data_IF_747489335336
#
_entry.id   IF_747489335336
#
_cell.length_a   1.000
_cell.length_b   1.000
_cell.length_c   1.000
_cell.angle_alpha   90.00
_cell.angle_beta   90.00
_cell.angle_gamma   90.00
#
_symmetry.space_group_name_H-M   'P 1'
#
loop_
_entity.id
_entity.type
_entity.pdbx_description
1 polymer ?
#
# COMPACT_ATOMS: atom_id res chain seq x y z
N UNK A 1 -26.75 -3.35 -72.52
CA UNK A 1 -27.98 -2.80 -72.32
C UNK A 1 -28.57 -3.91 -70.77
N UNK A 2 -28.00 -3.46 -69.42
CA UNK A 2 -28.63 -3.77 -68.45
C UNK A 2 -28.26 -3.93 -66.81
N UNK A 3 -28.50 -2.36 -66.51
CA UNK A 3 -27.92 -2.13 -64.76
C UNK A 3 -28.83 -2.49 -64.16
N UNK A 4 -28.35 -3.59 -62.63
CA UNK A 4 -28.79 -3.21 -61.37
C UNK A 4 -28.21 -3.56 -60.81
N UNK A 5 -27.78 -2.78 -59.43
CA UNK A 5 -27.88 -2.35 -58.16
C UNK A 5 -28.05 -2.85 -57.11
N UNK A 6 -26.91 -3.60 -56.68
CA UNK A 6 -26.82 -3.96 -55.42
C UNK A 6 -27.08 -2.44 -54.46
N UNK A 7 -27.94 -2.22 -53.34
CA UNK A 7 -28.04 -1.62 -52.16
C UNK A 7 -27.56 -2.01 -51.26
N UNK A 8 -26.59 -1.46 -50.92
CA UNK A 8 -25.41 -1.50 -49.49
C UNK A 8 -26.42 -0.53 -48.78
N UNK A 9 -27.07 -1.17 -47.47
CA UNK A 9 -27.91 -0.70 -46.47
C UNK A 9 -26.40 -0.44 -45.19
N UNK A 10 -26.10 0.87 -45.31
CA UNK A 10 -24.98 1.36 -44.15
C UNK A 10 -26.20 1.41 -43.19
N UNK A 11 -25.90 0.30 -41.96
CA UNK A 11 -26.44 0.55 -40.61
C UNK A 11 -25.90 1.58 -39.88
N UNK A 12 -25.79 2.71 -39.77
CA UNK A 12 -25.62 3.92 -39.19
C UNK A 12 -25.89 3.62 -37.58
N UNK A 13 -25.09 2.50 -37.40
CA UNK A 13 -25.01 2.25 -35.57
C UNK A 13 -24.78 4.19 -34.43
N UNK A 14 -25.75 4.09 -33.60
CA UNK A 14 -25.36 5.96 -33.42
C UNK A 14 -24.33 5.43 -32.24
N UNK A 15 -23.16 6.04 -32.47
CA UNK A 15 -22.55 6.37 -31.01
C UNK A 15 -22.90 6.99 -30.09
N UNK A 16 -23.72 6.42 -29.05
CA UNK A 16 -24.05 6.95 -27.63
C UNK A 16 -22.57 7.46 -26.97
N UNK A 17 -22.42 8.76 -26.70
CA UNK A 17 -21.69 9.25 -26.37
C UNK A 17 -21.97 9.04 -24.51
N UNK A 18 -21.19 8.16 -23.81
CA UNK A 18 -21.24 7.53 -22.79
C UNK A 18 -20.55 9.05 -21.92
N UNK A 19 -21.79 9.88 -21.33
CA UNK A 19 -20.95 10.84 -20.39
C UNK A 19 -20.51 9.96 -19.67
N UNK A 20 -19.19 10.82 -19.28
CA UNK A 20 -18.58 10.01 -17.96
C UNK A 20 -19.04 10.71 -16.79
N UNK A 21 -19.67 9.93 -16.05
CA UNK A 21 -20.23 9.99 -14.82
C UNK A 21 -19.24 10.54 -13.97
N UNK A 22 -18.93 11.91 -13.28
CA UNK A 22 -18.40 12.14 -12.07
C UNK A 22 -18.75 11.26 -10.79
N UNK A 23 -18.29 10.27 -10.79
CA UNK A 23 -18.52 9.73 -9.37
C UNK A 23 -17.78 10.42 -8.36
N UNK A 24 -18.23 11.13 -7.12
CA UNK A 24 -17.96 11.37 -6.20
C UNK A 24 -17.14 10.20 -5.62
N UNK A 25 -15.93 10.83 -4.67
CA UNK A 25 -15.25 9.92 -4.15
C UNK A 25 -16.10 8.87 -3.11
N UNK A 26 -16.40 7.77 -3.45
CA UNK A 26 -16.70 6.91 -2.69
C UNK A 26 -16.06 7.16 -0.47
N UNK A 27 -16.48 7.90 -0.29
CA UNK A 27 -16.27 8.31 1.25
C UNK A 27 -16.55 7.29 2.14
N UNK A 28 -14.93 6.91 2.58
CA UNK A 28 -15.31 5.33 3.56
C UNK A 28 -15.68 5.68 4.93
N UNK A 29 -16.48 5.28 4.72
CA UNK A 29 -17.92 5.42 6.25
C UNK A 29 -16.70 4.30 7.07
N UNK A 30 -16.66 4.93 8.37
CA UNK A 30 -15.43 4.58 9.70
C UNK A 30 -16.73 4.11 10.42
N UNK A 31 -18.02 4.29 9.96
CA UNK A 31 -19.28 4.60 11.24
C UNK A 31 -18.90 3.22 12.07
N UNK A 32 -18.93 2.58 13.30
CA UNK A 32 -18.75 1.35 13.84
C UNK A 32 -19.90 0.53 13.87
N UNK A 33 -19.27 -0.51 12.93
CA UNK A 33 -20.14 -1.64 13.14
C UNK A 33 -19.97 -2.25 14.07
N UNK A 34 -21.56 -2.80 14.89
CA UNK A 34 -20.70 -3.29 16.23
C UNK A 34 -20.62 -4.56 16.35
N UNK A 35 -20.55 -5.70 15.25
CA UNK A 35 -19.65 -6.85 14.73
C UNK A 35 -18.07 -7.02 14.99
N UNK A 36 -17.89 -5.56 14.09
CA UNK A 36 -16.43 -5.59 13.80
C UNK A 36 -15.85 -4.77 15.09
N UNK A 37 -16.50 -4.08 15.91
CA UNK A 37 -16.07 -3.56 17.23
C UNK A 37 -16.12 -5.00 18.19
N UNK A 38 -17.13 -5.77 18.24
CA UNK A 38 -16.76 -6.60 18.92
C UNK A 38 -15.98 -7.68 18.82
N UNK A 39 -15.32 -8.04 17.59
CA UNK A 39 -14.48 -8.20 16.93
C UNK A 39 -12.79 -7.79 17.65
N UNK A 40 -12.73 -6.96 17.07
CA UNK A 40 -11.37 -5.70 17.48
C UNK A 40 -11.71 -5.56 19.47
N UNK A 41 -12.58 -5.81 20.14
CA UNK A 41 -12.58 -6.19 21.30
C UNK A 41 -11.88 -7.30 21.98
N UNK A 42 -12.66 -8.64 21.44
CA UNK A 42 -12.17 -10.13 21.01
C UNK A 42 -10.64 -10.52 21.15
N UNK A 43 -9.69 -9.21 19.56
CA UNK A 43 -8.65 -9.79 19.76
C UNK A 43 -7.94 -9.48 21.12
N UNK A 44 -8.17 -8.28 21.87
CA UNK A 44 -7.41 -7.85 22.99
C UNK A 44 -7.42 -8.90 24.33
N UNK A 45 -8.33 -9.93 23.96
CA UNK A 45 -8.99 -10.74 24.80
C UNK A 45 -7.25 -11.84 25.01
N UNK A 46 -7.31 -11.95 26.61
CA UNK A 46 -6.08 -12.65 27.45
C UNK A 46 -5.82 -14.35 26.88
N UNK A 47 -6.93 -14.68 26.56
CA UNK A 47 -7.13 -16.09 26.00
C UNK A 47 -6.85 -16.07 24.78
N UNK A 48 -6.33 -17.43 24.36
CA UNK A 48 -6.18 -17.70 22.65
C UNK A 48 -7.63 -17.95 21.75
N UNK A 49 -8.20 -18.80 22.44
CA UNK A 49 -8.72 -19.16 21.71
C UNK A 49 -10.12 -18.12 21.90
N UNK A 50 -10.37 -16.73 22.16
CA UNK A 50 -11.28 -15.72 21.95
C UNK A 50 -10.51 -14.87 21.27
N UNK A 51 -9.22 -14.93 20.86
CA UNK A 51 -8.20 -13.91 19.98
C UNK A 51 -8.61 -14.74 19.12
N UNK A 52 -8.54 -15.88 18.62
CA UNK A 52 -8.94 -16.91 17.68
C UNK A 52 -10.31 -16.27 16.58
N UNK A 53 -10.91 -16.95 17.37
CA UNK A 53 -12.44 -16.95 16.86
C UNK A 53 -13.02 -15.01 16.27
N UNK A 54 -12.68 -14.09 17.56
CA UNK A 54 -12.21 -12.98 16.67
C UNK A 54 -11.91 -12.29 15.50
N UNK A 55 -10.42 -13.07 15.61
CA UNK A 55 -10.02 -12.70 13.95
C UNK A 55 -10.45 -13.37 13.08
N UNK A 56 -11.02 -14.90 13.16
CA UNK A 56 -11.73 -15.75 12.16
C UNK A 56 -13.36 -14.99 12.10
N UNK A 57 -14.00 -14.24 13.04
CA UNK A 57 -14.99 -13.23 12.55
C UNK A 57 -14.95 -12.04 12.10
N UNK A 58 -14.01 -11.67 11.95
CA UNK A 58 -13.61 -10.23 11.42
C UNK A 58 -13.03 -10.86 9.74
N UNK A 59 -12.66 -11.74 9.89
CA UNK A 59 -12.51 -12.75 8.59
C UNK A 59 -13.04 -12.50 7.80
N UNK A 60 -14.49 -13.31 8.05
CA UNK A 60 -15.59 -13.50 7.38
C UNK A 60 -16.23 -12.21 7.62
N UNK A 61 -16.27 -11.10 8.07
CA UNK A 61 -16.81 -9.80 7.74
C UNK A 61 -16.04 -9.50 6.06
N UNK A 62 -14.62 -9.99 6.14
CA UNK A 62 -13.59 -9.60 4.87
C UNK A 62 -13.68 -7.84 4.52
N UNK A 63 -13.23 -7.27 3.63
CA UNK A 63 -13.33 -6.38 3.16
C UNK A 63 -14.46 -5.16 3.91
N UNK A 64 -15.11 -5.32 4.33
CA UNK A 64 -15.89 -4.41 5.51
C UNK A 64 -15.84 -4.50 6.63
N UNK A 65 -14.82 -5.25 7.02
CA UNK A 65 -14.18 -4.57 8.42
C UNK A 65 -13.02 -3.66 8.06
N UNK A 66 -12.22 -3.78 7.04
CA UNK A 66 -11.10 -2.75 6.56
C UNK A 66 -11.48 -1.08 7.14
N UNK A 67 -12.46 -0.58 6.87
CA UNK A 67 -12.22 0.79 7.54
C UNK A 67 -12.57 0.79 8.93
N UNK A 68 -12.65 -0.02 9.50
CA UNK A 68 -12.99 0.07 11.36
C UNK A 68 -11.88 -0.47 11.94
N UNK A 69 -10.90 -1.21 11.19
CA UNK A 69 -9.62 -1.78 11.60
C UNK A 69 -8.52 -0.83 11.14
N UNK A 70 -8.38 0.21 9.94
CA UNK A 70 -7.99 1.06 9.56
C UNK A 70 -7.91 1.86 10.32
N UNK A 71 -9.23 2.69 11.17
CA UNK A 71 -9.10 3.34 12.20
C UNK A 71 -8.66 3.10 13.19
N UNK A 72 -8.70 1.32 13.35
CA UNK A 72 -7.68 1.30 14.88
C UNK A 72 -6.35 1.45 14.72
N UNK A 73 -5.94 0.93 13.39
CA UNK A 73 -4.56 0.92 13.27
C UNK A 73 -4.15 2.36 13.73
N UNK A 74 -4.58 3.62 12.58
CA UNK A 74 -4.60 4.90 12.95
C UNK A 74 -4.55 5.46 14.52
N UNK A 75 -4.99 5.05 14.99
CA UNK A 75 -5.30 5.68 16.33
C UNK A 75 -4.43 4.74 17.56
N UNK A 76 -4.19 3.56 17.20
CA UNK A 76 -3.24 2.41 18.12
C UNK A 76 -2.00 2.99 17.84
N UNK A 77 -1.69 3.44 16.49
CA UNK A 77 0.15 3.12 15.96
C UNK A 77 0.94 4.55 15.97
N UNK A 78 1.69 4.73 16.65
CA UNK A 78 2.54 6.09 16.02
C UNK A 78 3.13 5.98 14.56
N UNK A 79 2.68 7.59 14.26
CA UNK A 79 2.50 7.88 12.64
C UNK A 79 4.50 8.13 12.52
N UNK A 80 4.92 9.09 13.97
CA UNK A 80 6.01 9.74 13.75
C UNK A 80 7.36 9.05 14.64
N UNK A 81 7.30 8.00 14.57
CA UNK A 81 8.22 7.28 15.60
C UNK A 81 8.10 5.71 15.44
N UNK A 82 9.75 4.70 15.22
CA UNK A 82 9.83 4.14 14.89
C UNK A 82 9.17 2.94 15.87
N UNK A 83 9.04 1.46 14.88
CA UNK A 83 8.21 0.92 15.93
C UNK A 83 9.09 -0.04 17.03
N UNK A 84 10.09 0.33 17.04
CA UNK A 84 11.05 -0.30 18.37
C UNK A 84 10.73 0.38 19.17
N UNK A 85 10.66 2.39 19.43
CA UNK A 85 10.20 3.43 20.49
C UNK A 85 8.74 2.93 21.00
N UNK A 86 7.39 1.99 20.24
CA UNK A 86 6.22 1.94 20.55
C UNK A 86 6.21 1.08 22.05
N UNK A 87 5.38 1.41 23.14
CA UNK A 87 4.88 0.39 23.80
C UNK A 87 4.49 -1.14 23.64
N UNK A 88 5.15 -1.67 24.45
CA UNK A 88 5.39 -3.21 24.41
C UNK A 88 3.50 -3.47 23.87
N UNK A 89 2.83 -3.16 24.63
CA UNK A 89 1.36 -3.57 24.57
C UNK A 89 0.64 -3.07 23.15
N UNK A 90 1.56 -1.80 23.24
CA UNK A 90 1.19 -1.46 21.14
C UNK A 90 1.61 -1.93 20.17
N UNK A 91 2.90 -2.36 19.88
CA UNK A 91 3.84 -3.56 19.39
C UNK A 91 2.74 -4.97 19.42
N UNK A 92 2.52 -5.21 20.06
CA UNK A 92 1.60 -6.46 20.16
C UNK A 92 0.27 -6.61 20.18
N UNK A 93 -0.56 -5.19 19.92
CA UNK A 93 -1.84 -5.38 19.21
C UNK A 93 -1.89 -4.94 17.87
N UNK A 94 -0.25 -3.93 17.66
CA UNK A 94 -0.11 -4.03 15.90
C UNK A 94 -0.03 -5.00 15.49
N UNK A 95 0.82 -6.87 16.06
CA UNK A 95 1.03 -7.74 15.56
C UNK A 95 -0.21 -8.60 15.13
N UNK A 96 -1.20 -8.06 16.11
CA UNK A 96 -2.75 -8.89 16.34
C UNK A 96 -3.26 -7.87 15.27
N UNK A 97 -3.11 -7.20 14.80
CA UNK A 97 -4.23 -6.18 14.01
C UNK A 97 -4.01 -6.48 12.52
N UNK A 98 -2.43 -6.01 12.57
CA UNK A 98 -2.19 -6.25 10.76
C UNK A 98 -2.04 -7.67 10.51
N UNK A 99 -1.70 -8.50 11.28
CA UNK A 99 -2.06 -9.93 10.92
C UNK A 99 -3.85 -10.27 10.22
N UNK A 100 -4.72 -9.46 10.97
CA UNK A 100 -6.22 -9.76 10.65
C UNK A 100 -6.11 -9.10 9.31
N UNK A 101 -5.61 -7.88 8.87
CA UNK A 101 -5.84 -7.16 7.50
C UNK A 101 -5.08 -7.93 6.72
N UNK A 102 -3.76 -8.15 7.00
CA UNK A 102 -3.29 -8.84 5.75
C UNK A 102 -3.98 -10.12 5.35
N UNK A 103 -4.46 -10.84 6.55
CA UNK A 103 -5.39 -12.33 6.37
C UNK A 103 -6.50 -11.99 5.34
N UNK A 104 -7.60 -10.55 5.90
CA UNK A 104 -8.38 -10.14 4.77
C UNK A 104 -7.82 -9.78 3.25
N UNK A 105 -6.90 -8.82 2.92
CA UNK A 105 -6.13 -8.26 2.05
C UNK A 105 -5.77 -9.96 0.97
N UNK A 106 -5.79 -11.10 1.73
CA UNK A 106 -5.15 -12.22 0.93
C UNK A 106 -6.44 -13.33 0.22
N UNK A 107 -7.79 -12.94 1.42
CA UNK A 107 -8.84 -14.19 1.18
C UNK A 107 -9.96 -13.14 0.42
N UNK A 108 -9.85 -12.09 0.64
CA UNK A 108 -11.26 -11.53 0.02
C UNK A 108 -10.87 -10.11 -1.41
N UNK A 109 -10.95 -10.75 -2.70
CA UNK A 109 -10.52 -10.38 -3.25
C UNK A 109 -10.82 -8.69 -4.12
N UNK A 110 -11.75 -7.97 -2.79
CA UNK A 110 -12.53 -6.68 -3.17
C UNK A 110 -11.13 -6.08 -2.16
N UNK A 111 -10.80 -6.57 -0.94
CA UNK A 111 -10.01 -6.02 0.20
C UNK A 111 -9.07 -4.61 -0.33
N UNK A 112 -8.55 -5.48 -1.35
CA UNK A 112 -7.25 -4.33 -1.63
C UNK A 112 -7.53 -2.94 -2.26
N UNK A 113 -9.00 -2.90 -3.42
CA UNK A 113 -9.65 -1.94 -3.89
C UNK A 113 -10.18 -1.67 -2.51
N UNK A 114 -10.68 -1.78 -1.62
CA UNK A 114 -11.56 -1.15 -0.66
C UNK A 114 -10.38 -0.68 0.54
N UNK A 115 -9.32 -1.52 0.94
CA UNK A 115 -8.30 -0.57 1.50
C UNK A 115 -8.02 0.63 0.58
N UNK A 116 -7.21 0.56 -0.43
CA UNK A 116 -6.80 1.65 -0.91
C UNK A 116 -8.32 3.02 -1.39
N UNK A 117 -9.15 2.56 -1.21
CA UNK A 117 -9.88 3.63 -1.13
C UNK A 117 -10.27 4.26 0.40
N UNK A 118 -10.15 3.95 1.19
CA UNK A 118 -10.05 4.16 2.54
C UNK A 118 -8.82 4.58 3.06
N UNK A 119 -7.62 4.61 2.29
CA UNK A 119 -6.28 5.04 2.68
C UNK A 119 -6.08 6.45 2.90
N UNK A 120 -5.77 6.55 3.77
CA UNK A 120 -4.51 7.63 4.40
C UNK A 120 -3.58 7.87 4.79
N UNK A 121 -2.93 8.92 4.84
CA UNK A 121 -1.71 9.01 5.59
C UNK A 121 -1.29 8.54 7.13
N UNK A 122 -2.34 8.47 7.63
CA UNK A 122 -2.52 8.51 8.93
C UNK A 122 -2.47 6.38 9.18
N UNK A 123 -3.10 5.70 8.21
CA UNK A 123 -2.56 4.71 8.27
C UNK A 123 -1.60 4.24 7.38
N UNK A 124 -1.02 4.61 6.56
CA UNK A 124 0.32 4.28 5.69
C UNK A 124 1.43 4.12 6.31
N UNK A 125 1.23 5.66 7.20
CA UNK A 125 3.04 5.65 7.56
C UNK A 125 3.00 5.06 8.90
N UNK A 126 2.21 4.70 9.75
CA UNK A 126 2.47 3.47 10.53
C UNK A 126 3.14 2.43 10.36
N UNK A 127 2.26 2.14 9.17
CA UNK A 127 2.80 0.56 8.35
C UNK A 127 3.73 0.70 7.93
N UNK A 128 4.54 2.01 7.38
CA UNK A 128 6.08 1.58 6.74
C UNK A 128 6.94 1.94 8.36
N UNK A 129 6.17 2.51 8.98
CA UNK A 129 7.64 2.27 10.36
C UNK A 129 7.55 1.16 10.87
N UNK A 130 6.24 -0.37 10.62
CA UNK A 130 6.29 -1.33 11.16
C UNK A 130 7.22 -2.30 9.99
N UNK A 131 6.94 -1.97 8.91
CA UNK A 131 7.28 -2.97 7.47
C UNK A 131 9.39 -2.30 7.71
N UNK A 132 9.59 -1.57 8.67
CA UNK A 132 11.11 -1.03 8.64
C UNK A 132 11.54 -1.69 10.06
N UNK A 133 10.84 -2.07 10.86
CA UNK A 133 11.41 -2.10 12.08
C UNK A 133 11.78 -3.89 12.44
N UNK A 134 12.52 -3.68 14.22
CA UNK A 134 13.42 -5.29 13.93
C UNK A 134 12.30 -6.31 14.23
N UNK A 135 10.61 -6.14 15.30
CA UNK A 135 10.40 -7.27 15.11
C UNK A 135 9.39 -8.16 14.09
N UNK A 136 10.06 -9.04 13.49
CA UNK A 136 9.49 -9.88 12.24
C UNK A 136 8.48 -9.69 12.17
N UNK A 137 7.55 -10.34 12.89
CA UNK A 137 5.99 -11.13 12.57
C UNK A 137 5.71 -9.43 12.16
N UNK A 138 5.39 -8.07 13.06
CA UNK A 138 4.97 -7.43 12.44
C UNK A 138 5.30 -6.29 11.41
N UNK A 139 7.24 -6.43 11.08
CA UNK A 139 7.42 -6.42 10.16
C UNK A 139 6.88 -6.76 8.59
N UNK A 140 7.29 -8.19 8.55
CA UNK A 140 6.43 -9.11 7.23
C UNK A 140 4.79 -9.09 7.32
N UNK A 141 4.35 -8.81 8.33
CA UNK A 141 2.56 -8.20 8.53
C UNK A 141 2.66 -7.13 7.44
N UNK A 142 3.29 -5.71 8.34
CA UNK A 142 2.93 -4.46 7.53
C UNK A 142 3.71 -4.69 6.04
N UNK A 143 4.66 -5.17 5.66
CA UNK A 143 5.05 -5.38 4.55
C UNK A 143 4.35 -5.84 3.15
N UNK A 144 3.49 -7.23 3.81
CA UNK A 144 2.66 -7.59 2.84
C UNK A 144 1.38 -6.90 2.62
N UNK A 145 1.24 -5.99 3.69
CA UNK A 145 0.18 -5.19 3.56
C UNK A 145 0.68 -4.16 2.47
N UNK A 146 1.69 -3.95 2.68
CA UNK A 146 1.73 -2.63 2.07
C UNK A 146 1.97 -2.74 0.58
N UNK A 147 3.02 -3.88 -0.01
CA UNK A 147 3.16 -4.39 -0.96
C UNK A 147 1.78 -5.07 -1.63
N UNK A 148 0.86 -4.79 -0.95
CA UNK A 148 -0.49 -5.08 -2.19
C UNK A 148 -1.77 -3.82 -1.82
N UNK A 149 -1.20 -2.89 -1.61
CA UNK A 149 -1.98 -1.52 -1.33
C UNK A 149 -1.24 -0.19 -1.70
N UNK A 150 0.00 -0.02 -1.44
CA UNK A 150 0.83 0.56 -1.96
C UNK A 150 0.55 0.80 -3.74
N UNK A 151 0.69 1.90 -4.13
CA UNK A 151 0.58 2.20 -5.73
C UNK A 151 0.71 3.50 -6.08
N UNK A 152 0.85 4.00 -7.01
CA UNK A 152 1.25 5.26 -7.68
C UNK A 152 1.54 6.50 -6.89
N UNK A 153 -0.18 6.43 -6.37
CA UNK A 153 -0.52 7.81 -5.52
C UNK A 153 -0.11 7.82 -3.92
N UNK A 154 0.68 6.59 -3.73
CA UNK A 154 1.36 6.25 -2.26
C UNK A 154 2.50 6.26 -2.29
N UNK A 155 2.98 5.97 -3.21
CA UNK A 155 4.42 4.99 -2.99
C UNK A 155 5.33 5.92 -2.36
N UNK A 156 5.46 7.56 -2.72
CA UNK A 156 6.47 8.15 -1.70
C UNK A 156 6.29 8.31 -0.18
N UNK A 157 5.18 7.64 0.46
CA UNK A 157 5.76 6.91 1.67
C UNK A 157 6.69 6.14 2.00
N UNK A 158 7.16 5.03 1.33
CA UNK A 158 7.83 4.03 1.22
C UNK A 158 8.87 4.78 0.85
N UNK A 159 9.28 5.46 -0.27
CA UNK A 159 10.53 6.19 -0.87
C UNK A 159 10.82 6.87 0.27
N UNK A 160 10.25 8.04 1.00
CA UNK A 160 11.27 8.69 2.28
C UNK A 160 11.87 7.33 3.03
N UNK A 161 11.02 6.91 3.71
CA UNK A 161 12.02 5.91 4.85
C UNK A 161 12.96 4.84 4.23
N UNK A 162 13.41 4.83 2.93
CA UNK A 162 14.13 3.96 1.96
C UNK A 162 15.58 4.88 2.10
N UNK A 163 15.25 6.38 2.57
CA UNK A 163 16.59 7.70 2.27
C UNK A 163 16.89 7.39 3.40
N UNK A 164 16.45 7.30 4.53
CA UNK A 164 17.28 6.88 5.82
C UNK A 164 18.48 5.96 6.10
N UNK A 165 19.76 6.69 6.46
CA UNK A 165 20.65 5.98 6.53
C UNK A 165 20.61 5.18 7.79
N UNK A 166 20.20 5.36 8.46
CA UNK A 166 19.93 4.22 9.51
C UNK A 166 18.68 2.82 9.77
N UNK A 167 18.05 2.81 8.77
CA UNK A 167 17.72 1.35 8.74
C UNK A 167 18.25 0.36 8.50
N UNK A 168 17.56 -0.55 9.38
CA UNK A 168 17.97 -2.03 9.20
C UNK A 168 18.15 -2.57 7.18
N UNK A 169 19.40 -3.52 7.62
CA UNK A 169 19.71 -4.22 6.71
C UNK A 169 18.27 -5.11 5.89
N UNK A 170 17.38 -5.65 7.21
CA UNK A 170 16.04 -6.39 7.06
C UNK A 170 14.83 -5.53 6.98
N UNK A 171 14.98 -4.04 7.66
CA UNK A 171 14.18 -2.86 7.18
C UNK A 171 13.76 -2.63 5.55
N UNK A 172 15.25 -2.60 5.54
CA UNK A 172 15.57 -1.83 3.98
C UNK A 172 14.90 -2.87 3.05
N UNK A 173 14.90 -4.06 2.94
CA UNK A 173 14.90 -5.07 1.84
C UNK A 173 13.62 -5.11 1.77
N UNK A 174 12.85 -5.10 3.17
CA UNK A 174 11.56 -5.07 2.60
C UNK A 174 10.66 -3.81 2.27
N UNK A 175 11.31 -3.09 2.57
CA UNK A 175 10.49 -1.33 1.88
C UNK A 175 10.76 -1.68 0.20
N UNK A 176 12.02 -2.25 -0.08
CA UNK A 176 12.35 -2.62 -1.20
C UNK A 176 10.82 -3.23 -2.15
N UNK A 177 11.31 -4.30 -1.17
CA UNK A 177 10.33 -5.38 -1.90
C UNK A 177 8.56 -4.90 -2.27
N UNK A 178 8.68 -3.80 -0.78
CA UNK A 178 6.84 -2.87 -1.26
C UNK A 178 7.28 -2.27 -2.96
N UNK A 179 8.67 -1.77 -2.61
CA UNK A 179 8.52 -0.72 -3.66
C UNK A 179 8.73 -1.82 -5.36
N UNK A 180 9.30 -2.76 -5.44
CA UNK A 180 9.09 -3.98 -6.31
C UNK A 180 8.02 -4.15 -6.52
N UNK A 181 7.01 -4.49 -5.41
CA UNK A 181 5.12 -5.03 -6.17
C UNK A 181 5.28 -3.93 -7.46
N UNK A 182 5.24 -2.93 -7.45
CA UNK A 182 4.26 -1.52 -8.12
C UNK A 182 5.38 -1.29 -8.94
N UNK A 183 6.82 -1.59 -9.27
CA UNK A 183 8.10 -1.08 -10.18
C UNK A 183 7.13 -1.59 -11.54
N UNK A 184 6.48 -2.51 -12.42
CA UNK A 184 6.40 -2.88 -13.72
C UNK A 184 4.94 -1.71 -13.62
N UNK A 185 3.88 -1.15 -13.21
CA UNK A 185 3.19 0.00 -13.52
C UNK A 185 3.02 0.96 -13.36
N UNK A 186 4.62 1.51 -12.64
CA UNK A 186 5.29 3.00 -12.04
C UNK A 186 4.85 3.95 -13.21
N UNK A 187 4.64 4.98 -13.41
CA UNK A 187 4.51 6.04 -13.91
C UNK A 187 5.89 7.49 -13.97
N UNK A 188 5.81 7.67 -14.82
CA UNK A 188 7.20 8.84 -14.95
C UNK A 188 7.48 9.46 -13.97
N UNK A 189 6.43 10.04 -13.38
CA UNK A 189 7.05 11.07 -11.92
C UNK A 189 7.83 10.00 -10.84
N UNK A 190 6.92 8.33 -10.54
CA UNK A 190 7.05 7.82 -9.77
C UNK A 190 8.63 6.56 -10.33
N UNK A 191 9.07 6.53 -11.36
CA UNK A 191 9.88 5.86 -11.77
C UNK A 191 11.41 6.59 -11.59
N UNK A 192 11.02 8.15 -12.13
CA UNK A 192 12.04 9.40 -11.55
C UNK A 192 12.33 9.42 -9.96
N UNK A 193 11.45 9.49 -9.32
CA UNK A 193 11.81 9.36 -8.07
C UNK A 193 11.74 8.01 -7.56
N UNK A 194 11.87 6.50 -7.98
CA UNK A 194 12.52 5.28 -7.49
C UNK A 194 13.59 5.46 -7.87
N UNK A 195 14.26 5.19 -9.28
CA UNK A 195 15.45 5.37 -9.54
C UNK A 195 16.42 6.52 -8.80
N UNK A 196 16.15 8.05 -8.57
CA UNK A 196 16.95 8.62 -7.48
C UNK A 196 16.78 8.44 -5.99
N UNK A 197 16.02 7.50 -5.61
CA UNK A 197 15.85 7.05 -4.01
C UNK A 197 17.04 5.37 -4.39
N UNK A 198 17.16 4.53 -4.98
CA UNK A 198 17.50 3.73 -5.48
C UNK A 198 19.34 3.97 -5.68
N UNK A 199 19.30 5.60 -5.98
CA UNK A 199 20.98 5.58 -6.27
C UNK A 199 21.69 6.38 -4.84
N UNK A 200 20.53 6.88 -4.27
CA UNK A 200 21.16 7.21 -2.91
C UNK A 200 21.15 5.78 -1.80
N UNK A 201 20.18 5.04 -2.22
CA UNK A 201 20.25 3.60 -1.04
C UNK A 201 21.46 3.14 -1.66
N UNK A 202 21.70 2.89 -2.89
CA UNK A 202 22.87 2.16 -3.68
C UNK A 202 24.41 2.76 -3.12
N UNK A 203 24.83 3.65 -3.10
CA UNK A 203 25.49 4.69 -2.30
C UNK A 203 25.99 4.16 -0.49
N UNK A 204 24.46 4.80 0.02
CA UNK A 204 24.42 3.79 1.44
C UNK A 204 24.90 2.58 2.14
N UNK A 205 25.03 1.56 0.79
CA UNK A 205 25.29 -0.02 0.99
C UNK A 205 25.98 -0.02 0.28
N UNK A 206 26.89 -0.06 -0.95
CA UNK A 206 27.47 -0.31 -1.43
C UNK A 206 28.81 -1.00 -0.06
N UNK A 207 29.29 -0.67 0.41
CA UNK A 207 30.08 -1.73 0.77
C UNK A 207 29.59 -2.38 2.21
N UNK A 208 28.29 -2.18 2.75
CA UNK A 208 27.62 -2.69 3.60
C UNK A 208 27.26 -3.96 3.55
N UNK A 209 27.38 -4.98 5.21
CA UNK A 209 27.39 -6.25 4.87
C UNK A 209 26.13 -6.53 5.55
N UNK A 210 25.19 -7.53 4.66
CA UNK A 210 23.94 -8.04 4.82
C UNK A 210 22.83 -7.61 4.37
N UNK A 211 23.37 -6.66 2.91
CA UNK A 211 22.58 -5.85 1.80
C UNK A 211 22.63 -6.65 0.46
N UNK A 212 23.03 -7.70 0.42
CA UNK A 212 22.95 -8.32 -0.71
C UNK A 212 21.15 -8.81 -1.52
N UNK A 213 20.53 -8.93 -0.44
CA UNK A 213 19.38 -9.01 -0.50
C UNK A 213 18.77 -7.58 -1.27
N UNK A 214 19.07 -6.71 -0.45
CA UNK A 214 18.81 -5.52 -1.37
C UNK A 214 19.45 -4.90 -2.39
N UNK A 215 20.33 -5.57 -2.71
CA UNK A 215 21.62 -4.88 -3.75
C UNK A 215 20.51 -5.83 -5.07
N UNK A 216 19.89 -6.91 -4.78
CA UNK A 216 19.68 -7.59 -5.70
C UNK A 216 18.04 -7.59 -6.02
N UNK A 217 17.14 -6.85 -4.80
CA UNK A 217 15.89 -6.19 -5.37
C UNK A 217 16.14 -5.30 -6.00
N UNK A 218 16.45 -4.05 -5.94
CA UNK A 218 17.30 -2.69 -6.73
C UNK A 218 17.56 -2.99 -7.98
N UNK A 219 18.10 -3.74 -8.45
CA UNK A 219 17.84 -4.41 -9.62
C UNK A 219 16.74 -4.88 -10.32
N UNK A 220 16.33 -5.51 -9.63
CA UNK A 220 15.28 -6.34 -10.30
C UNK A 220 13.75 -5.11 -10.49
N UNK A 221 14.17 -3.80 -9.62
CA UNK A 221 13.09 -2.95 -9.68
C UNK A 221 13.26 -2.02 -10.62
N UNK A 222 14.83 -1.88 -11.44
CA UNK A 222 15.68 -1.09 -12.34
C UNK A 222 15.06 -1.42 -13.58
N UNK A 223 15.13 -2.90 -13.83
CA UNK A 223 14.95 -4.03 -14.82
C UNK A 223 12.77 -3.57 -14.81
N UNK A 224 12.28 -3.91 -13.89
CA UNK A 224 10.52 -3.86 -13.86
C UNK A 224 10.46 -2.24 -14.86
N UNK A 225 11.23 -1.00 -13.88
CA UNK A 225 10.60 0.09 -14.25
C UNK A 225 11.13 0.44 -15.71
N UNK A 226 12.24 -0.36 -16.12
CA UNK A 226 12.75 -0.12 -17.53
C UNK A 226 11.77 -0.53 -18.53
N UNK A 227 10.58 -1.68 -18.39
CA UNK A 227 9.77 -2.02 -19.00
C UNK A 227 8.45 -2.28 -18.67
N UNK A 228 8.44 -1.26 -17.61
CA UNK A 228 6.86 -0.12 -17.18
C UNK A 228 6.14 0.32 -18.43
N UNK A 229 4.94 -0.40 -18.57
CA UNK A 229 4.01 0.50 -19.49
C UNK A 229 3.59 1.63 -19.38
N UNK A 230 3.46 2.33 -17.92
CA UNK A 230 3.34 3.96 -17.56
C UNK A 230 4.73 4.50 -17.90
N UNK A 231 6.50 4.01 -18.20
CA UNK A 231 7.23 4.91 -17.35
C UNK A 231 6.93 6.14 -18.77
N UNK A 232 6.07 6.22 -19.50
CA UNK A 232 6.28 7.72 -20.17
C UNK A 232 4.86 8.37 -19.76
N UNK A 233 3.86 7.75 -19.16
CA UNK A 233 2.71 8.32 -18.95
C UNK A 233 2.97 9.26 -17.68
N UNK A 234 2.61 10.61 -17.78
CA UNK A 234 2.38 11.41 -16.63
C UNK A 234 1.19 10.80 -15.87
N UNK A 235 1.35 10.65 -14.18
CA UNK A 235 0.81 10.61 -12.99
C UNK A 235 -0.06 12.06 -13.34
N UNK A 236 -1.78 12.06 -13.17
CA UNK A 236 -2.36 13.57 -12.86
C UNK A 236 -2.00 13.61 -11.43
N UNK A 237 -1.64 15.22 -10.95
CA UNK A 237 -1.42 15.33 -9.55
C UNK A 237 -2.78 15.23 -8.63
N UNK A 238 -3.87 15.16 -9.41
CA UNK A 238 -5.38 15.10 -8.30
C UNK A 238 -5.19 13.56 -8.00
N UNK A 239 -4.28 12.63 -8.67
CA UNK A 239 -4.25 11.29 -8.27
C UNK A 239 -3.87 10.93 -6.78
N UNK A 240 -2.49 11.78 -6.60
CA UNK A 240 -1.30 11.85 -5.69
C UNK A 240 -2.43 12.15 -4.40
N UNK A 241 -1.52 11.58 -3.29
CA UNK A 241 -2.07 12.14 -1.70
C UNK A 241 -1.68 12.78 -1.89
N UNK A 242 -2.17 13.69 -0.86
CA UNK A 242 -1.35 15.27 -0.74
C UNK A 242 0.06 15.27 0.01
N UNK A 243 0.39 13.94 1.00
CA UNK A 243 1.80 14.18 1.76
C UNK A 243 2.73 13.76 0.28
N UNK A 244 2.48 12.61 -0.79
CA UNK A 244 3.21 12.93 -2.14
C UNK A 244 3.26 14.11 -3.25
N UNK A 245 2.46 14.90 -3.02
CA UNK A 245 2.05 15.93 -3.75
C UNK A 245 3.20 16.84 -3.38
N UNK A 246 3.37 17.07 -2.39
CA UNK A 246 4.59 18.32 -1.34
C UNK A 246 5.60 17.33 -0.72
N UNK A 247 5.87 15.94 -1.44
CA UNK A 247 6.91 15.22 -0.69
C UNK A 247 8.20 15.77 -1.73
N UNK A 248 8.68 16.37 -0.46
CA UNK A 248 10.19 16.71 -0.14
C UNK A 248 11.06 15.71 0.01
N UNK A 249 12.03 15.55 -0.94
CA UNK A 249 12.63 14.43 -0.85
C UNK A 249 13.77 14.50 -0.14
N UNK A 250 13.88 15.92 0.00
CA UNK A 250 15.36 16.48 1.06
C UNK A 250 15.08 16.61 2.83
N UNK A 251 13.75 16.10 3.02
CA UNK A 251 13.63 16.30 4.37
C UNK A 251 13.48 15.28 5.22
N UNK A 252 13.85 15.49 6.77
CA UNK A 252 13.91 14.62 7.84
C UNK A 252 12.62 14.17 7.60
N UNK A 253 12.78 12.81 7.94
CA UNK A 253 11.68 11.89 8.69
C UNK A 253 10.80 12.18 9.56
N UNK A 254 9.72 12.35 9.44
CA UNK A 254 8.31 13.26 10.49
C UNK A 254 7.36 12.39 10.89
#
# INVERSE_FOLDING_TARGET
>A
MAAWLLASWLVLVPMSSASAQSSSPVRCSFEKRSDVATGLRGLQASDEPTRLASAAALGQIGSDALPVLMASISETLRRDAEASAWPQAQRDSAVILTDVVRAILSNDPQAILRFRQCTTDAVIRPLVWAARGDNQRLRVNAANILANVIDNTTVCFVLHHLRDSGITASGRANLLGITNSMASYAYRENVASIMKTLDIVNEQILNGIGFDQSRMIIRDISSRMAQSENKNVSLEAVSLQRYCLNYDFGAPLQ
#
